data_IF_797816143057
#
_entry.id   IF_797816143057
#
_cell.length_a   1.000
_cell.length_b   1.000
_cell.length_c   1.000
_cell.angle_alpha   90.00
_cell.angle_beta   90.00
_cell.angle_gamma   90.00
#
_symmetry.space_group_name_H-M   'P 1'
#
loop_
_entity.id
_entity.type
_entity.pdbx_description
1 polymer ?
#
# COMPACT_ATOMS: atom_id res chain seq x y z
N UNK A 1 12.15 -4.45 1.38
CA UNK A 1 11.91 -2.74 1.33
C UNK A 1 11.34 -2.87 -0.37
N UNK A 2 11.89 -4.14 -1.50
CA UNK A 2 11.42 -4.11 -2.97
C UNK A 2 9.80 -3.68 -3.33
N UNK A 3 8.70 -4.67 -2.64
CA UNK A 3 7.26 -4.35 -2.73
C UNK A 3 7.08 -3.00 -2.35
N UNK A 4 7.11 -2.13 -1.85
CA UNK A 4 6.72 -1.31 -1.15
C UNK A 4 7.52 0.31 -2.32
N UNK A 5 8.82 0.17 -2.61
CA UNK A 5 8.84 0.95 -3.24
C UNK A 5 8.79 0.84 -5.30
N UNK A 6 8.39 -0.42 -5.47
CA UNK A 6 7.82 -0.52 -6.79
C UNK A 6 6.12 0.26 -6.99
N UNK A 7 5.29 0.17 -5.21
CA UNK A 7 3.97 0.58 -5.18
C UNK A 7 3.48 2.33 -5.17
N UNK A 8 4.91 2.74 -4.65
CA UNK A 8 5.26 4.45 -4.33
C UNK A 8 5.26 4.83 -5.67
N UNK A 9 6.10 3.88 -6.61
CA UNK A 9 6.65 4.55 -8.15
C UNK A 9 4.98 4.27 -8.67
N UNK A 10 4.80 3.47 -9.01
CA UNK A 10 3.04 2.77 -9.55
C UNK A 10 2.18 4.02 -9.37
N UNK A 11 1.97 4.43 -7.81
CA UNK A 11 0.83 5.45 -7.26
C UNK A 11 1.75 7.05 -7.89
N UNK A 12 2.74 6.97 -7.66
CA UNK A 12 3.68 8.31 -8.05
C UNK A 12 3.47 9.13 -9.69
N UNK A 13 3.38 7.80 -10.49
CA UNK A 13 3.99 7.61 -11.80
C UNK A 13 2.44 7.88 -13.09
N UNK A 14 1.34 6.92 -12.29
CA UNK A 14 0.35 6.83 -13.25
C UNK A 14 -0.54 7.60 -12.78
N UNK A 15 -0.84 8.04 -14.12
CA UNK A 15 -2.09 9.35 -14.12
C UNK A 15 -3.46 9.10 -13.94
N UNK A 16 -3.57 7.31 -14.46
CA UNK A 16 -4.90 6.59 -14.21
C UNK A 16 -4.91 5.60 -13.26
N UNK A 17 -4.21 5.76 -11.85
CA UNK A 17 -3.65 4.95 -11.37
C UNK A 17 -5.30 4.92 -10.43
N UNK A 18 -6.01 3.69 -10.25
CA UNK A 18 -7.31 3.35 -9.34
C UNK A 18 -7.05 2.42 -8.25
N UNK A 19 -7.28 3.33 -6.86
CA UNK A 19 -6.96 2.75 -6.07
C UNK A 19 -8.05 1.79 -5.70
N UNK A 20 -9.12 2.02 -5.89
CA UNK A 20 -10.23 1.08 -5.47
C UNK A 20 -10.04 -0.59 -6.25
N UNK A 21 -9.17 -0.93 -7.14
CA UNK A 21 -8.72 -2.28 -8.02
C UNK A 21 -7.70 -2.52 -7.22
N UNK A 22 -6.62 -1.65 -6.39
CA UNK A 22 -5.44 -2.16 -5.75
C UNK A 22 -5.78 -2.49 -4.39
N UNK A 23 -7.19 -1.94 -3.76
CA UNK A 23 -7.46 -2.52 -2.77
C UNK A 23 -8.06 -3.58 -2.75
N UNK A 24 -8.85 -4.30 -3.50
CA UNK A 24 -9.49 -5.54 -3.79
C UNK A 24 -8.45 -6.05 -4.33
N UNK A 25 -7.62 -6.36 -5.24
CA UNK A 25 -6.24 -7.00 -5.15
C UNK A 25 -5.63 -7.23 -3.94
N UNK A 26 -5.13 -6.30 -3.22
CA UNK A 26 -5.02 -6.89 -1.80
C UNK A 26 -5.69 -7.56 -0.48
N UNK A 27 -7.21 -7.09 -0.79
CA UNK A 27 -7.71 -7.64 0.28
C UNK A 27 -7.90 -9.37 -0.17
N UNK A 28 -8.08 -9.41 -1.79
CA UNK A 28 -7.80 -10.98 -2.42
C UNK A 28 -6.51 -11.80 -1.73
N UNK A 29 -5.23 -10.88 -1.65
CA UNK A 29 -4.50 -11.36 -1.26
C UNK A 29 -4.48 -12.17 0.38
N UNK A 30 -5.29 -11.22 0.85
CA UNK A 30 -5.64 -11.27 2.20
C UNK A 30 -6.13 -13.08 2.85
N UNK A 31 -7.89 -12.67 1.53
CA UNK A 31 -8.24 -14.02 1.88
C UNK A 31 -7.68 -15.16 1.65
N UNK A 32 -6.62 -15.62 0.36
CA UNK A 32 -6.06 -16.01 0.31
C UNK A 32 -4.91 -16.26 1.56
N UNK A 33 -4.45 -15.86 1.99
CA UNK A 33 -4.06 -15.86 3.24
C UNK A 33 -4.11 -16.54 4.46
N UNK A 34 -5.40 -16.19 4.54
CA UNK A 34 -6.39 -16.75 5.15
C UNK A 34 -7.13 -18.13 5.10
N UNK A 35 -7.43 -18.36 4.23
CA UNK A 35 -8.49 -19.32 3.46
C UNK A 35 -7.19 -20.61 3.49
N UNK A 36 -5.89 -20.52 3.46
CA UNK A 36 -4.98 -21.66 3.49
C UNK A 36 -4.98 -22.38 4.73
N UNK A 37 -5.77 -23.56 4.89
CA UNK A 37 -5.25 -24.28 6.23
C UNK A 37 -4.14 -24.55 6.23
N UNK A 38 -2.98 -24.94 5.44
CA UNK A 38 -1.65 -25.21 5.80
C UNK A 38 -0.72 -23.93 6.10
N UNK A 39 -1.51 -23.19 5.67
CA UNK A 39 -0.54 -21.44 6.32
C UNK A 39 -0.73 -21.32 7.75
N UNK A 40 -2.25 -21.67 8.06
CA UNK A 40 -2.89 -20.91 8.83
C UNK A 40 -2.11 -21.03 10.35
N UNK A 41 -1.21 -22.05 10.90
CA UNK A 41 -0.81 -22.01 11.87
C UNK A 41 0.63 -21.87 11.58
N UNK A 42 1.49 -21.08 10.31
CA UNK A 42 2.01 -20.01 10.39
C UNK A 42 2.11 -18.56 10.99
N UNK A 43 3.63 -18.39 10.60
CA UNK A 43 3.38 -16.29 10.50
C UNK A 43 3.02 -16.09 9.34
N UNK A 44 3.09 -16.76 8.22
CA UNK A 44 2.53 -15.98 7.00
C UNK A 44 1.25 -15.07 6.38
N UNK A 45 -0.08 -15.44 7.31
CA UNK A 45 -0.97 -14.92 7.52
C UNK A 45 -0.56 -13.32 7.86
N UNK A 46 -0.11 -13.20 9.40
CA UNK A 46 0.23 -12.39 10.21
C UNK A 46 1.00 -10.69 9.33
N UNK A 47 2.22 -11.85 8.23
CA UNK A 47 3.24 -11.09 7.33
C UNK A 47 2.41 -10.28 6.25
N UNK A 48 1.49 -11.19 6.17
CA UNK A 48 0.79 -10.46 4.50
C UNK A 48 -0.05 -9.41 5.26
N UNK A 49 -0.74 -9.74 6.11
CA UNK A 49 -1.71 -8.52 7.06
C UNK A 49 -0.62 -7.25 7.57
N UNK A 50 0.72 -7.75 7.78
CA UNK A 50 1.53 -6.34 7.90
C UNK A 50 1.69 -5.82 6.69
N UNK A 51 2.22 -6.29 5.77
CA UNK A 51 2.78 -6.04 4.34
C UNK A 51 1.07 -5.75 3.69
N UNK A 52 0.26 -5.48 4.02
CA UNK A 52 -1.37 -5.04 3.46
C UNK A 52 -1.59 -3.92 3.99
N UNK A 53 -1.11 -3.65 5.29
CA UNK A 53 -1.33 -2.32 6.24
C UNK A 53 -0.09 -1.32 5.52
N UNK A 54 1.01 -1.85 5.75
CA UNK A 54 1.95 -0.91 5.25
C UNK A 54 1.52 -0.55 3.51
N UNK A 55 1.38 -1.15 2.85
CA UNK A 55 1.41 -0.74 1.13
C UNK A 55 0.19 0.26 1.39
N UNK A 56 -0.94 0.64 2.56
CA UNK A 56 -2.27 1.01 2.71
C UNK A 56 -2.23 2.24 3.11
N UNK A 57 -0.93 1.59 3.99
CA UNK A 57 -0.13 3.71 4.59
C UNK A 57 0.50 4.43 3.85
N UNK A 58 1.54 3.86 2.95
CA UNK A 58 2.42 4.19 1.79
C UNK A 58 1.22 4.96 0.90
N UNK A 59 0.33 4.26 0.23
CA UNK A 59 -0.95 4.89 -0.69
C UNK A 59 -0.97 5.89 -0.15
N UNK A 60 -1.93 5.88 1.04
CA UNK A 60 -2.49 6.96 1.68
C UNK A 60 -1.80 8.14 1.62
N UNK A 61 -0.22 7.79 1.99
CA UNK A 61 0.68 9.07 2.13
C UNK A 61 1.56 9.54 0.62
N UNK A 62 1.27 8.72 -0.52
CA UNK A 62 1.32 9.12 -1.74
C UNK A 62 0.51 9.82 -2.48
N UNK A 63 -0.74 9.04 -2.09
CA UNK A 63 -1.75 9.88 -2.32
C UNK A 63 -1.75 11.04 -2.47
N UNK A 64 -1.78 11.27 -1.06
CA UNK A 64 -1.75 12.87 -0.25
C UNK A 64 -0.91 13.53 -1.14
N UNK A 65 0.44 13.36 -1.49
CA UNK A 65 1.65 13.87 -2.00
C UNK A 65 1.32 14.07 -3.13
N UNK A 66 0.68 13.34 -3.85
CA UNK A 66 0.73 13.61 -5.22
C UNK A 66 -0.75 15.50 -5.47
N UNK A 67 -2.14 15.09 -4.81
CA UNK A 67 -2.76 15.80 -4.35
C UNK A 67 -2.07 17.06 -4.17
N UNK A 68 -1.28 17.48 -3.27
CA UNK A 68 -0.86 18.36 -2.62
C UNK A 68 0.19 18.87 -3.11
N UNK A 69 1.13 18.45 -4.57
CA UNK A 69 2.26 18.71 -5.27
C UNK A 69 2.61 20.22 -5.54
N UNK A 70 1.48 20.67 -5.10
CA UNK A 70 1.58 22.49 -5.53
C UNK A 70 1.71 22.86 -4.12
N UNK A 71 1.63 22.27 -2.80
CA UNK A 71 1.81 22.96 -1.41
C UNK A 71 3.24 22.39 -0.70
N UNK A 72 4.18 23.01 -1.71
CA UNK A 72 5.41 22.56 -0.57
C UNK A 72 5.63 22.89 0.54
N UNK A 73 4.53 23.47 1.71
CA UNK A 73 5.03 23.54 2.80
C UNK A 73 3.84 22.15 3.37
N UNK A 74 3.25 21.64 2.73
CA UNK A 74 2.44 19.96 3.13
C UNK A 74 2.98 18.67 2.54
N UNK A 75 3.87 19.13 1.41
CA UNK A 75 4.65 17.65 0.93
C UNK A 75 5.95 17.88 2.31
N UNK A 76 6.64 18.53 2.73
CA UNK A 76 7.90 18.52 3.93
C UNK A 76 7.27 18.14 5.15
N UNK A 77 5.77 18.55 5.55
CA UNK A 77 5.48 17.72 6.30
C UNK A 77 4.96 16.27 6.26
N UNK A 78 4.00 15.71 5.18
CA UNK A 78 4.04 14.52 5.05
C UNK A 78 5.60 13.63 4.83
N UNK A 79 7.06 13.97 4.55
CA UNK A 79 7.56 13.80 4.26
C UNK A 79 8.38 12.75 5.68
N UNK A 80 8.16 14.04 6.60
CA UNK A 80 8.46 13.93 7.86
C UNK A 80 7.43 13.18 9.04
N UNK A 81 6.93 12.75 8.92
CA UNK A 81 5.97 11.41 9.36
C UNK A 81 6.42 10.16 9.69
#
# INVERSE_FOLDING_TARGET
MQVTMSLSSLVGTSQNFNEEFLRRSLKTILTYAEEDLELRETTFPDQVQDLVFNLHMILSDTVKMKEHQEDPEMLIDLMYR
#
